data_IF_884074223079
#
_entry.id   IF_884074223079
#
_cell.length_a   1.000
_cell.length_b   1.000
_cell.length_c   1.000
_cell.angle_alpha   90.00
_cell.angle_beta   90.00
_cell.angle_gamma   90.00
#
_symmetry.space_group_name_H-M   'P 1'
#
loop_
_entity.id
_entity.type
_entity.pdbx_description
1 polymer ?
#
# COMPACT_ATOMS: atom_id res chain seq x y z
N UNK A 1 -4.97 -9.31 6.84
CA UNK A 1 -3.52 -9.01 6.91
C UNK A 1 -3.02 -8.45 7.47
N UNK A 2 -3.12 -7.75 8.67
CA UNK A 2 -2.71 -7.47 9.29
C UNK A 2 -1.69 -8.55 10.43
N UNK A 3 -2.19 -9.39 10.43
CA UNK A 3 -1.77 -10.54 11.60
C UNK A 3 -0.64 -11.27 10.72
N UNK A 4 -0.54 -11.23 9.05
CA UNK A 4 0.35 -11.99 7.92
C UNK A 4 1.90 -10.99 8.44
N UNK A 5 1.41 -9.70 8.45
CA UNK A 5 2.62 -8.64 8.68
C UNK A 5 3.27 -8.69 9.63
N UNK A 6 2.76 -9.29 10.75
CA UNK A 6 2.74 -9.03 12.15
C UNK A 6 4.06 -10.44 12.32
N UNK A 7 4.18 -11.68 11.65
CA UNK A 7 4.53 -12.48 11.74
C UNK A 7 5.72 -12.53 11.09
N UNK A 8 5.65 -12.03 9.77
CA UNK A 8 6.77 -11.65 8.51
C UNK A 8 7.81 -10.52 10.01
N UNK A 9 7.34 -9.60 10.36
CA UNK A 9 7.75 -8.31 10.81
C UNK A 9 8.42 -9.15 12.32
N UNK A 10 7.91 -10.42 12.76
CA UNK A 10 8.50 -11.10 14.00
C UNK A 10 9.50 -12.16 13.59
N UNK A 11 9.47 -12.45 12.59
CA UNK A 11 10.52 -13.82 11.38
C UNK A 11 12.04 -12.70 11.28
N UNK A 12 13.27 -13.63 11.64
CA UNK A 12 14.42 -13.47 11.17
C UNK A 12 15.18 -13.97 10.01
N UNK A 13 13.85 -15.27 9.44
CA UNK A 13 14.04 -15.57 8.64
C UNK A 13 13.72 -14.61 6.90
N UNK A 14 12.75 -14.35 7.49
CA UNK A 14 11.90 -13.68 6.23
C UNK A 14 12.10 -11.95 6.10
N UNK A 15 12.76 -11.43 5.23
CA UNK A 15 12.86 -10.07 5.54
C UNK A 15 13.97 -9.34 6.46
N UNK A 16 14.80 -9.96 6.77
CA UNK A 16 16.00 -9.95 8.27
C UNK A 16 16.08 -8.21 8.04
N UNK A 17 16.04 -7.88 9.07
CA UNK A 17 16.39 -5.86 8.84
C UNK A 17 15.49 -5.07 8.03
N UNK A 18 14.46 -5.76 7.63
CA UNK A 18 13.40 -5.19 7.12
C UNK A 18 11.86 -4.74 8.01
N UNK A 19 11.45 -3.84 8.01
CA UNK A 19 10.05 -3.99 8.81
C UNK A 19 8.81 -2.81 7.47
N UNK A 20 7.97 -4.19 7.35
CA UNK A 20 7.05 -4.03 6.66
C UNK A 20 5.60 -3.28 7.60
N UNK A 21 5.46 -1.87 6.80
CA UNK A 21 4.11 -1.36 7.32
C UNK A 21 3.11 -1.59 6.27
N UNK A 22 1.99 -0.61 6.30
CA UNK A 22 0.56 -0.97 5.55
C UNK A 22 -0.31 0.26 5.73
N UNK A 23 -1.24 0.24 4.63
CA UNK A 23 -2.20 1.15 5.08
C UNK A 23 -3.24 0.00 4.10
N UNK A 24 -4.51 0.60 5.09
CA UNK A 24 -5.79 -0.73 4.76
C UNK A 24 -6.85 0.10 4.71
N UNK A 25 -7.70 -0.05 3.39
CA UNK A 25 -8.71 0.46 3.22
C UNK A 25 -9.87 -0.20 2.66
N UNK A 26 -11.33 0.49 3.13
CA UNK A 26 -12.01 -0.13 2.78
C UNK A 26 -12.79 0.14 1.43
N UNK A 27 -12.72 -0.91 0.54
CA UNK A 27 -13.75 -0.88 -0.76
C UNK A 27 -14.79 -0.50 -0.81
N UNK A 28 -15.15 -0.91 0.10
CA UNK A 28 -16.83 -0.73 0.38
C UNK A 28 -17.49 -1.47 -0.79
N UNK A 29 -17.29 -2.98 -1.25
CA UNK A 29 -17.40 -3.47 -1.96
C UNK A 29 -17.42 -2.53 -3.48
N UNK A 30 -16.89 -1.60 -3.62
CA UNK A 30 -17.24 -0.79 -5.09
C UNK A 30 -15.73 -0.76 -5.80
N UNK A 31 -16.12 -1.17 -6.93
CA UNK A 31 -14.84 -0.78 -8.07
C UNK A 31 -14.35 0.64 -8.34
N UNK A 32 -15.07 1.48 -8.06
CA UNK A 32 -14.74 3.09 -8.34
C UNK A 32 -13.99 3.28 -6.99
N UNK A 33 -14.31 2.77 -6.24
CA UNK A 33 -13.64 3.39 -4.77
C UNK A 33 -12.45 2.83 -4.65
N UNK A 34 -12.71 1.36 -4.82
CA UNK A 34 -11.11 0.77 -4.84
C UNK A 34 -10.49 0.95 -5.93
N UNK A 35 -10.82 1.51 -7.43
CA UNK A 35 -9.68 2.04 -8.51
C UNK A 35 -8.82 2.87 -7.22
N UNK A 36 -10.00 3.92 -7.55
CA UNK A 36 -9.55 5.67 -6.66
C UNK A 36 -8.56 5.06 -5.38
N UNK A 37 -8.53 4.93 -4.31
CA UNK A 37 -7.83 3.93 -3.47
C UNK A 37 -6.58 3.11 -4.14
N UNK A 38 -6.21 2.65 -4.98
CA UNK A 38 -5.41 2.07 -5.96
C UNK A 38 -4.38 3.31 -6.43
N UNK A 39 -5.26 4.08 -6.91
CA UNK A 39 -4.26 5.35 -8.24
C UNK A 39 -3.66 6.21 -7.04
N UNK A 40 -4.50 6.41 -5.77
CA UNK A 40 -3.44 7.43 -4.76
C UNK A 40 -2.56 6.50 -3.83
N UNK A 41 -2.96 5.55 -3.67
CA UNK A 41 -1.75 4.50 -3.02
C UNK A 41 -0.29 4.49 -4.27
N UNK A 42 -0.58 4.34 -5.34
CA UNK A 42 0.70 4.34 -6.64
C UNK A 42 1.29 5.51 -6.51
N UNK A 43 0.26 6.86 -6.51
CA UNK A 43 1.03 7.98 -7.19
C UNK A 43 1.54 8.59 -5.73
N UNK A 44 0.91 8.00 -4.69
CA UNK A 44 1.73 8.98 -3.36
C UNK A 44 0.34 9.58 -2.90
N UNK A 45 0.30 9.77 -1.75
CA UNK A 45 -0.49 10.36 -0.97
C UNK A 45 -0.17 11.80 -0.47
N UNK A 46 1.00 12.37 -0.76
CA UNK A 46 1.08 13.82 -0.95
C UNK A 46 0.51 14.48 -2.10
N UNK A 47 -0.28 15.87 -1.61
CA UNK A 47 -1.06 16.65 -2.68
C UNK A 47 -0.18 17.38 -2.75
N UNK A 48 1.44 17.27 -2.60
CA UNK A 48 2.52 18.59 -3.12
C UNK A 48 3.24 17.90 -4.32
N UNK A 49 2.91 18.45 -5.50
CA UNK A 49 3.73 17.84 -6.52
C UNK A 49 5.32 18.45 -6.01
N UNK A 50 6.63 17.94 -5.80
CA UNK A 50 7.65 18.35 -5.86
C UNK A 50 8.37 18.53 -7.02
N UNK A 51 8.31 19.76 -7.62
CA UNK A 51 9.06 19.79 -9.07
C UNK A 51 10.20 19.91 -9.26
N UNK A 52 11.16 19.98 -8.11
CA UNK A 52 12.78 19.73 -7.79
C UNK A 52 12.88 18.43 -8.24
N UNK A 53 14.22 18.46 -8.49
CA UNK A 53 14.99 17.31 -8.67
C UNK A 53 15.37 16.44 -7.28
N UNK A 54 14.91 16.75 -5.81
CA UNK A 54 14.47 16.17 -5.25
C UNK A 54 13.70 15.22 -5.28
N UNK A 55 13.76 13.90 -5.70
CA UNK A 55 12.71 13.07 -5.39
C UNK A 55 12.55 12.47 -3.99
N UNK A 56 11.80 13.24 -3.11
CA UNK A 56 11.40 12.79 -2.05
C UNK A 56 10.84 11.35 -1.93
N UNK A 57 11.52 10.29 -1.40
CA UNK A 57 10.91 9.09 -1.33
C UNK A 57 9.74 8.66 -0.20
N UNK A 58 9.11 9.59 -0.01
CA UNK A 58 8.02 9.84 0.35
C UNK A 58 7.06 8.58 -0.09
N UNK A 59 6.67 7.06 0.97
CA UNK A 59 6.27 6.17 1.21
C UNK A 59 5.58 5.58 -0.05
N UNK A 60 6.11 5.31 -1.16
CA UNK A 60 5.63 4.92 -2.49
C UNK A 60 4.72 3.62 -1.70
N UNK A 61 3.93 2.76 -2.28
CA UNK A 61 3.39 1.32 -1.59
C UNK A 61 3.92 0.93 -2.64
N UNK A 62 4.80 -0.11 -1.89
CA UNK A 62 5.61 -1.62 -2.89
C UNK A 62 4.88 -2.63 -3.83
N UNK A 63 3.72 -2.58 -3.08
CA UNK A 63 2.99 -3.44 -3.43
C UNK A 63 0.96 -3.36 -3.21
N UNK A 64 0.76 -3.42 -3.31
CA UNK A 64 -1.29 -3.49 -3.54
C UNK A 64 -1.79 -5.35 -3.35
N UNK A 65 -2.38 -5.32 -2.38
CA UNK A 65 -3.36 -6.84 -2.15
C UNK A 65 -4.35 -6.20 -1.93
N UNK A 66 -5.33 -7.11 -3.44
CA UNK A 66 -6.30 -6.65 -4.17
C UNK A 66 -7.42 -6.55 -2.88
N UNK A 67 -8.42 -6.26 -3.14
CA UNK A 67 -9.97 -6.09 -2.69
C UNK A 67 -10.81 -7.46 -3.85
N UNK A 68 -11.54 -7.90 -2.50
CA UNK A 68 -12.64 -9.15 -2.79
C UNK A 68 -13.48 -8.79 -3.55
N UNK A 69 -14.00 -8.70 -5.33
CA UNK A 69 -14.56 -8.14 -5.86
C UNK A 69 -14.92 -9.22 -7.27
N UNK A 70 -15.31 -10.13 -7.46
CA UNK A 70 -15.28 -11.30 -8.84
C UNK A 70 -16.86 -11.00 -9.06
N UNK A 71 -17.59 -10.95 -10.31
CA UNK A 71 -18.73 -11.39 -10.54
C UNK A 71 -18.84 -12.20 -11.64
N UNK A 72 -18.38 -12.98 -11.90
CA UNK A 72 -17.76 -14.23 -12.92
C UNK A 72 -18.37 -15.06 -12.33
#
# INVERSE_FOLDING_TARGET
>A
MIFAIEEINNSTELLPGIKLGYQIYDSCASVPVAVHVAFQLSGGMDPVFYTGNNCSQSGKVMAIVGACVSVH
#
